data_IF_995073855398
#
_entry.id   IF_995073855398
#
_cell.length_a   1.000
_cell.length_b   1.000
_cell.length_c   1.000
_cell.angle_alpha   90.00
_cell.angle_beta   90.00
_cell.angle_gamma   90.00
#
_symmetry.space_group_name_H-M   'P 1'
#
loop_
_entity.id
_entity.type
_entity.pdbx_description
1 polymer ?
#
# COMPACT_ATOMS: atom_id res chain seq x y z
N UNK A 1 1.16 -10.71 -44.68
CA UNK A 1 2.24 -11.30 -43.85
C UNK A 1 1.63 -11.50 -42.73
N UNK A 2 1.13 -13.24 -42.35
CA UNK A 2 0.07 -13.08 -40.89
C UNK A 2 0.64 -12.89 -39.86
N UNK A 3 -0.43 -12.78 -38.97
CA UNK A 3 -0.50 -12.80 -38.02
C UNK A 3 -0.03 -13.70 -36.67
N UNK A 4 -0.29 -15.06 -37.50
CA UNK A 4 0.30 -16.34 -36.81
C UNK A 4 1.36 -16.82 -36.82
N UNK A 5 2.02 -16.05 -38.05
CA UNK A 5 3.77 -16.00 -38.16
C UNK A 5 4.09 -16.06 -37.39
N UNK A 6 4.19 -14.16 -37.30
CA UNK A 6 4.39 -13.05 -36.25
C UNK A 6 4.18 -13.48 -34.56
N UNK A 7 3.74 -14.18 -34.23
CA UNK A 7 3.19 -15.05 -32.77
C UNK A 7 4.26 -16.76 -33.00
N UNK A 8 4.55 -17.39 -33.62
CA UNK A 8 5.31 -18.63 -33.64
C UNK A 8 6.85 -17.79 -33.99
N UNK A 9 7.28 -17.07 -34.44
CA UNK A 9 8.39 -16.33 -34.85
C UNK A 9 9.40 -16.29 -33.29
N UNK A 10 10.25 -17.46 -33.40
CA UNK A 10 11.07 -17.24 -32.23
C UNK A 10 11.67 -16.38 -31.52
N UNK A 11 11.96 -15.66 -32.36
CA UNK A 11 12.57 -13.81 -32.53
C UNK A 11 11.43 -13.61 -31.56
N UNK A 12 10.52 -13.37 -31.51
CA UNK A 12 9.06 -12.20 -31.20
C UNK A 12 8.76 -13.22 -29.64
N UNK A 13 8.55 -14.72 -29.52
CA UNK A 13 8.73 -14.70 -27.92
C UNK A 13 10.15 -14.26 -27.67
N UNK A 14 11.08 -14.52 -27.66
CA UNK A 14 12.27 -13.97 -26.62
C UNK A 14 12.16 -12.91 -26.37
N UNK A 15 11.89 -11.87 -28.09
CA UNK A 15 11.68 -10.32 -27.28
C UNK A 15 10.88 -9.77 -25.79
N UNK A 16 9.71 -10.93 -26.37
CA UNK A 16 8.27 -10.49 -25.66
C UNK A 16 8.74 -10.90 -23.95
N UNK A 17 9.58 -12.66 -23.55
CA UNK A 17 9.88 -12.75 -22.69
C UNK A 17 11.28 -12.04 -21.97
N UNK A 18 12.10 -11.58 -22.96
CA UNK A 18 12.70 -10.21 -22.31
C UNK A 18 12.40 -9.07 -21.60
N UNK A 19 11.45 -8.34 -22.61
CA UNK A 19 10.40 -7.42 -22.06
C UNK A 19 9.98 -7.49 -20.79
N UNK A 20 9.24 -9.05 -20.78
CA UNK A 20 8.73 -8.80 -19.83
C UNK A 20 9.26 -9.18 -18.49
N UNK A 21 10.47 -9.91 -18.52
CA UNK A 21 12.09 -10.05 -17.78
C UNK A 21 12.24 -8.77 -16.72
N UNK A 22 12.88 -7.63 -18.69
CA UNK A 22 13.32 -6.26 -18.19
C UNK A 22 12.46 -5.51 -17.49
N UNK A 23 10.85 -5.51 -17.27
CA UNK A 23 10.10 -4.79 -16.63
C UNK A 23 9.75 -5.43 -15.30
N UNK A 24 9.70 -6.85 -15.07
CA UNK A 24 10.17 -7.40 -13.85
C UNK A 24 11.41 -6.59 -12.90
N UNK A 25 12.36 -6.89 -13.26
CA UNK A 25 13.73 -6.23 -12.98
C UNK A 25 13.67 -5.01 -12.35
N UNK A 26 13.04 -3.98 -13.48
CA UNK A 26 12.91 -2.46 -12.98
C UNK A 26 11.73 -2.55 -11.86
N UNK A 27 10.60 -3.11 -12.13
CA UNK A 27 9.35 -3.16 -10.96
C UNK A 27 9.80 -3.92 -9.45
N UNK A 28 10.75 -4.82 -9.78
CA UNK A 28 11.14 -5.12 -8.14
C UNK A 28 12.67 -4.29 -7.85
N UNK A 29 13.50 -3.67 -8.92
CA UNK A 29 14.57 -2.99 -8.20
C UNK A 29 14.04 -1.43 -8.07
N UNK A 30 13.01 -0.89 -8.89
CA UNK A 30 12.41 0.56 -8.23
C UNK A 30 11.73 0.46 -7.28
N UNK A 31 10.75 -0.65 -7.20
CA UNK A 31 9.43 -0.81 -5.58
C UNK A 31 10.97 -0.68 -4.51
N UNK A 32 12.09 -1.81 -4.63
CA UNK A 32 13.16 -1.58 -3.46
C UNK A 32 13.71 -0.62 -3.32
N UNK A 33 14.09 0.36 -4.03
CA UNK A 33 14.45 1.53 -3.88
C UNK A 33 13.80 2.66 -3.17
N UNK A 34 12.34 2.96 -3.65
CA UNK A 34 11.78 3.24 -2.53
C UNK A 34 10.99 3.00 -1.32
N UNK A 35 10.80 1.57 -1.23
CA UNK A 35 11.33 1.38 -0.15
C UNK A 35 12.02 1.04 0.89
N UNK A 36 13.66 1.36 0.35
CA UNK A 36 14.53 1.11 1.40
C UNK A 36 14.61 2.55 2.30
N UNK A 37 14.00 3.88 1.74
CA UNK A 37 14.42 4.57 1.87
C UNK A 37 13.61 5.27 3.64
N UNK A 38 12.37 4.07 3.37
CA UNK A 38 11.12 4.71 4.41
C UNK A 38 12.13 3.43 5.93
N UNK A 39 13.14 2.32 5.58
CA UNK A 39 13.72 2.10 6.78
C UNK A 39 14.14 2.32 7.52
N UNK A 40 15.24 2.94 6.64
CA UNK A 40 16.44 3.73 6.98
C UNK A 40 15.63 5.06 7.74
N UNK A 41 15.02 5.59 7.30
CA UNK A 41 14.36 6.98 7.93
C UNK A 41 13.58 6.56 8.85
N UNK A 42 13.00 5.28 8.83
CA UNK A 42 12.63 4.77 10.59
C UNK A 42 13.40 4.61 11.46
N UNK A 43 14.87 4.22 11.29
CA UNK A 43 15.64 3.87 11.99
C UNK A 43 15.86 4.89 12.58
N UNK A 44 16.61 5.91 11.22
CA UNK A 44 16.70 7.21 11.95
C UNK A 44 15.49 8.46 12.61
N UNK A 45 14.45 8.09 12.25
CA UNK A 45 13.61 8.98 13.32
C UNK A 45 13.35 8.00 14.51
N UNK A 46 13.49 6.95 15.16
CA UNK A 46 13.85 6.31 16.01
C UNK A 46 14.70 6.64 16.62
N UNK A 47 15.88 6.66 16.22
CA UNK A 47 17.17 7.09 16.84
C UNK A 47 17.63 8.39 17.05
N UNK A 48 16.94 9.29 16.06
CA UNK A 48 16.54 11.01 16.36
C UNK A 48 15.85 11.25 17.58
N UNK A 49 14.36 10.18 17.62
CA UNK A 49 13.48 10.38 18.83
C UNK A 49 13.98 10.06 20.25
N UNK A 50 15.26 9.12 19.97
CA UNK A 50 16.22 8.56 21.08
C UNK A 50 16.56 9.38 21.77
N UNK A 51 17.53 10.41 20.48
CA UNK A 51 18.52 11.86 20.95
C UNK A 51 17.62 12.81 21.08
N UNK A 52 16.75 12.95 21.13
CA UNK A 52 15.55 14.44 21.56
C UNK A 52 15.09 13.72 22.92
N UNK A 53 14.63 12.87 23.24
CA UNK A 53 14.01 12.19 24.54
C UNK A 53 15.44 12.32 25.79
N UNK A 54 16.92 12.04 25.17
CA UNK A 54 17.95 11.98 25.60
C UNK A 54 18.22 13.64 26.10
N UNK A 55 18.14 14.18 25.19
CA UNK A 55 18.32 15.62 25.05
C UNK A 55 17.28 16.67 25.78
N UNK A 56 16.25 16.22 25.76
CA UNK A 56 14.98 17.45 26.42
C UNK A 56 15.10 16.45 28.25
N UNK A 57 15.42 15.22 28.04
CA UNK A 57 15.56 14.68 29.69
C UNK A 57 16.92 15.69 30.07
N UNK A 58 18.04 15.19 29.29
CA UNK A 58 19.09 16.47 29.85
C UNK A 58 18.99 17.87 30.04
N UNK A 59 17.99 18.54 29.00
CA UNK A 59 17.32 20.06 29.32
C UNK A 59 16.88 19.96 30.43
N UNK A 60 15.53 19.53 30.98
CA UNK A 60 15.38 19.73 31.80
C UNK A 60 16.10 19.75 33.03
N UNK A 61 17.14 18.65 33.10
CA UNK A 61 17.89 18.51 34.21
C UNK A 61 18.56 19.90 34.80
N UNK A 62 19.29 20.67 33.46
CA UNK A 62 19.99 21.73 33.78
C UNK A 62 18.89 23.18 33.50
N UNK A 63 17.93 23.35 33.94
CA UNK A 63 16.83 24.72 34.28
C UNK A 63 16.98 25.47 33.02
N UNK A 64 15.62 25.95 32.61
CA UNK A 64 15.61 27.20 31.70
C UNK A 64 16.34 28.19 30.57
N UNK A 65 15.61 27.70 29.28
CA UNK A 65 15.57 28.70 28.76
C UNK A 65 17.06 28.56 27.47
N UNK A 66 16.49 28.39 26.19
CA UNK A 66 17.29 28.94 25.03
C UNK A 66 16.41 28.24 23.84
N UNK A 67 15.90 29.28 22.84
CA UNK A 67 15.80 28.83 21.48
C UNK A 67 16.70 28.52 20.91
N UNK A 68 15.99 27.24 19.82
CA UNK A 68 16.89 27.18 18.79
C UNK A 68 15.52 27.00 17.37
N UNK A 69 14.86 27.92 16.53
CA UNK A 69 14.59 27.72 14.99
C UNK A 69 15.51 27.33 14.26
N UNK A 70 15.27 26.20 13.61
CA UNK A 70 15.81 26.50 11.86
C UNK A 70 17.07 25.73 11.72
N UNK A 71 17.16 24.59 11.26
CA UNK A 71 17.88 23.41 10.49
C UNK A 71 17.76 23.02 9.53
N UNK A 72 16.37 22.40 9.23
CA UNK A 72 15.57 21.00 9.04
C UNK A 72 15.36 22.04 6.63
N UNK A 73 14.60 22.98 7.16
CA UNK A 73 14.06 23.31 5.90
C UNK A 73 14.60 24.33 4.98
N UNK A 74 15.74 23.99 3.56
CA UNK A 74 16.34 24.58 3.04
C UNK A 74 16.02 23.62 1.23
N UNK A 75 16.01 22.64 1.73
CA UNK A 75 16.33 21.65 0.21
C UNK A 75 14.89 21.51 -0.42
N UNK A 76 13.64 21.57 0.41
CA UNK A 76 12.73 21.06 0.16
C UNK A 76 11.99 22.16 -0.85
N UNK A 77 12.75 23.14 -0.44
CA UNK A 77 11.52 25.16 -0.62
C UNK A 77 12.10 25.02 -2.23
N UNK A 78 13.47 24.98 -2.74
CA UNK A 78 13.60 25.30 -4.37
C UNK A 78 13.33 23.88 -4.95
N UNK A 79 12.51 22.41 -4.75
CA UNK A 79 12.27 21.53 -5.71
C UNK A 79 10.76 21.82 -5.26
N UNK A 80 10.00 22.48 -4.70
CA UNK A 80 8.34 22.22 -4.19
C UNK A 80 8.39 23.74 -5.22
N UNK A 81 9.03 24.89 -5.56
CA UNK A 81 9.07 25.61 -5.98
C UNK A 81 9.07 25.52 -7.93
N UNK A 82 10.00 24.37 -8.23
CA UNK A 82 10.02 23.92 -9.60
C UNK A 82 8.68 23.60 -10.10
N UNK A 83 8.43 22.54 -9.28
CA UNK A 83 6.98 21.81 -9.18
C UNK A 83 5.96 22.39 -8.91
N UNK A 84 5.34 23.43 -8.50
CA UNK A 84 4.46 24.72 -8.22
C UNK A 84 4.52 25.25 -9.65
N UNK A 85 5.61 25.59 -10.44
CA UNK A 85 5.56 26.65 -11.44
C UNK A 85 5.05 25.43 -12.53
N UNK A 86 5.41 24.20 -12.61
CA UNK A 86 5.07 23.30 -13.77
C UNK A 86 4.04 23.27 -13.94
N UNK A 87 3.18 22.75 -12.62
CA UNK A 87 2.01 22.38 -11.98
C UNK A 87 0.89 23.62 -12.72
N UNK A 88 1.12 24.73 -12.59
CA UNK A 88 0.29 26.00 -12.44
C UNK A 88 0.42 26.23 -13.98
N UNK A 89 1.16 26.01 -14.52
CA UNK A 89 1.67 26.80 -16.11
C UNK A 89 0.85 25.36 -17.02
N UNK A 90 0.37 24.30 -16.96
CA UNK A 90 -0.56 23.54 -17.47
C UNK A 90 -1.87 23.01 -16.84
N UNK A 91 -2.11 23.67 -16.48
CA UNK A 91 -3.85 24.17 -15.53
C UNK A 91 -4.07 22.16 -14.80
N UNK A 92 -2.80 21.65 -14.66
CA UNK A 92 -3.28 20.00 -13.97
C UNK A 92 -4.26 20.21 -12.84
N UNK A 93 -4.38 21.09 -12.09
CA UNK A 93 -5.43 21.21 -11.37
C UNK A 93 -7.13 21.11 -11.50
N UNK A 94 -7.27 21.83 -12.33
CA UNK A 94 -8.74 21.94 -13.23
C UNK A 94 -8.74 20.46 -13.74
N UNK A 95 -7.82 19.47 -14.58
CA UNK A 95 -8.52 18.55 -15.07
C UNK A 95 -8.12 17.63 -14.04
N UNK A 96 -7.50 17.28 -13.20
CA UNK A 96 -7.34 16.23 -12.27
C UNK A 96 -7.61 16.67 -10.88
N UNK A 97 -7.96 17.29 -10.33
CA UNK A 97 -8.69 17.54 -9.18
C UNK A 97 -10.02 16.74 -8.63
N UNK A 98 -9.91 15.43 -9.26
CA UNK A 98 -10.88 14.79 -8.23
C UNK A 98 -10.99 14.70 -7.07
N UNK A 99 -12.31 15.42 -6.22
CA UNK A 99 -11.82 15.33 -4.37
C UNK A 99 -11.83 14.10 -4.04
N UNK A 100 -12.39 13.01 -4.67
CA UNK A 100 -11.60 11.48 -4.32
C UNK A 100 -10.05 11.50 -4.38
N UNK A 101 -9.22 11.94 -5.26
CA UNK A 101 -7.93 12.13 -5.32
C UNK A 101 -7.38 12.46 -3.53
N UNK A 102 -7.92 14.11 -3.05
CA UNK A 102 -7.64 14.33 -1.89
C UNK A 102 -7.89 13.27 -0.99
N UNK A 103 -8.80 12.58 -0.72
CA UNK A 103 -9.09 11.81 0.28
C UNK A 103 -8.17 10.65 0.45
N UNK A 104 -8.17 9.93 -0.98
CA UNK A 104 -7.07 8.85 -1.43
C UNK A 104 -5.49 9.37 -0.80
N UNK A 105 -5.19 10.50 -0.42
CA UNK A 105 -3.88 11.10 -0.49
C UNK A 105 -4.02 11.42 1.24
N UNK A 106 -5.11 11.96 1.98
CA UNK A 106 -5.29 11.77 3.25
C UNK A 106 -5.43 10.44 3.67
N UNK A 107 -5.70 9.69 3.45
CA UNK A 107 -5.83 8.30 3.92
C UNK A 107 -4.66 7.32 3.80
N UNK A 108 -4.04 7.86 2.72
CA UNK A 108 -2.01 7.77 2.61
C UNK A 108 -1.19 8.37 3.58
N UNK A 109 -1.69 9.32 4.24
CA UNK A 109 -1.10 10.24 4.95
C UNK A 109 -0.12 11.43 4.55
N UNK A 110 -0.60 11.40 3.63
CA UNK A 110 -0.32 12.72 2.54
C UNK A 110 -1.23 13.78 2.60
N UNK A 111 -1.15 14.69 4.06
CA UNK A 111 -1.80 15.77 4.22
C UNK A 111 -1.06 17.03 3.56
N UNK A 112 -1.92 18.11 2.93
CA UNK A 112 -1.78 19.59 2.58
C UNK A 112 -1.54 19.61 1.32
N UNK A 113 -1.07 20.77 0.40
CA UNK A 113 -2.09 21.57 -0.60
C UNK A 113 -0.53 20.61 -1.54
N UNK A 114 1.03 20.68 -0.59
CA UNK A 114 1.87 20.52 -1.16
C UNK A 114 2.08 18.77 -1.97
N UNK A 115 1.31 17.95 -1.22
CA UNK A 115 1.69 16.77 -1.42
C UNK A 115 0.59 16.52 -3.00
N UNK A 116 -0.20 17.27 -2.83
CA UNK A 116 -1.29 16.96 -3.67
C UNK A 116 -0.72 17.15 -5.00
N UNK A 117 0.14 18.70 -5.15
CA UNK A 117 0.80 19.27 -6.30
C UNK A 117 1.80 17.94 -6.78
N UNK A 118 2.54 16.92 -5.58
CA UNK A 118 3.57 16.33 -5.62
C UNK A 118 3.08 15.43 -6.35
N UNK A 119 1.89 14.71 -6.30
CA UNK A 119 1.32 13.66 -6.94
C UNK A 119 0.55 13.95 -8.07
N UNK A 120 0.42 14.94 -8.87
CA UNK A 120 0.13 15.73 -9.59
C UNK A 120 1.35 15.46 -10.31
N UNK A 121 1.92 16.20 -10.18
CA UNK A 121 3.13 16.17 -10.82
C UNK A 121 3.91 14.94 -11.16
N UNK A 122 3.71 13.57 -10.33
CA UNK A 122 4.04 12.50 -10.52
C UNK A 122 3.84 11.76 -11.58
N UNK A 123 2.45 11.63 -11.43
CA UNK A 123 1.32 11.20 -12.18
C UNK A 123 1.36 11.86 -13.38
N UNK A 124 2.11 12.69 -14.12
CA UNK A 124 1.97 13.50 -15.44
C UNK A 124 3.83 13.04 -15.65
N UNK A 125 4.48 13.31 -15.21
CA UNK A 125 5.73 12.63 -15.23
C UNK A 125 5.84 11.55 -15.78
N UNK A 126 5.39 10.54 -14.78
CA UNK A 126 6.26 9.14 -14.55
C UNK A 126 5.64 8.55 -16.27
N UNK A 127 4.73 8.91 -16.82
CA UNK A 127 4.27 8.45 -18.60
C UNK A 127 5.29 8.93 -19.32
N UNK A 128 5.53 10.06 -18.93
CA UNK A 128 6.55 10.56 -20.04
C UNK A 128 8.08 10.42 -20.00
N UNK A 129 8.43 10.05 -18.85
CA UNK A 129 10.08 9.23 -18.36
C UNK A 129 9.60 7.71 -18.45
N UNK A 130 8.85 7.18 -18.50
CA UNK A 130 8.82 6.21 -19.08
C UNK A 130 9.03 5.79 -20.49
N UNK A 131 8.21 6.24 -21.15
CA UNK A 131 7.93 6.52 -22.70
C UNK A 131 9.48 6.69 -23.15
N UNK A 132 10.08 7.73 -22.95
CA UNK A 132 11.32 8.56 -22.76
C UNK A 132 12.30 7.16 -22.79
N UNK A 133 12.73 6.85 -21.43
CA UNK A 133 13.07 5.49 -21.31
C UNK A 133 13.16 4.17 -22.06
N UNK A 134 12.00 4.19 -22.30
CA UNK A 134 11.61 2.71 -23.40
C UNK A 134 11.73 2.94 -24.82
N UNK A 135 11.19 4.23 -25.49
CA UNK A 135 11.54 5.10 -26.94
C UNK A 135 13.12 4.87 -26.72
N UNK A 136 13.93 5.07 -25.93
CA UNK A 136 15.58 5.93 -26.08
C UNK A 136 16.00 3.93 -25.75
N UNK A 137 15.75 3.05 -24.79
CA UNK A 137 15.87 1.90 -24.81
C UNK A 137 15.66 0.66 -26.33
N UNK A 138 14.88 0.83 -26.73
CA UNK A 138 14.56 0.38 -28.26
C UNK A 138 15.00 1.13 -29.79
N UNK A 139 15.23 2.32 -29.44
CA UNK A 139 15.93 2.94 -30.59
C UNK A 139 17.44 2.67 -30.70
N UNK A 140 17.87 2.61 -29.34
CA UNK A 140 19.63 3.05 -29.26
C UNK A 140 20.47 1.21 -28.72
N UNK A 141 19.53 1.15 -28.01
CA UNK A 141 19.95 -0.13 -27.67
C UNK A 141 19.78 -1.65 -28.55
N UNK A 142 18.67 -1.85 -29.18
CA UNK A 142 17.81 -3.16 -30.09
C UNK A 142 17.68 -2.94 -31.57
N UNK A 143 18.67 -1.76 -32.65
CA UNK A 143 18.49 -1.69 -34.22
C UNK A 143 18.03 -2.92 -34.43
N UNK A 144 16.57 -3.70 -34.13
CA UNK A 144 16.62 -4.54 -35.24
C UNK A 144 15.59 -4.12 -36.50
N UNK A 145 15.67 -4.73 -37.79
CA UNK A 145 15.02 -4.51 -38.84
C UNK A 145 13.52 -4.41 -38.67
N UNK A 146 12.78 -3.94 -37.27
CA UNK A 146 11.43 -3.81 -36.75
C UNK A 146 11.14 -2.42 -37.73
N UNK A 147 10.01 -1.97 -38.30
CA UNK A 147 9.43 -0.93 -38.50
C UNK A 147 9.10 -0.10 -37.52
N UNK A 148 9.39 1.35 -37.74
CA UNK A 148 9.43 2.42 -36.84
C UNK A 148 8.49 2.55 -36.02
N UNK A 149 7.07 1.94 -36.74
CA UNK A 149 5.89 2.27 -36.20
C UNK A 149 5.36 1.23 -34.96
N UNK A 150 6.30 -0.02 -35.17
CA UNK A 150 5.80 -1.12 -34.09
C UNK A 150 6.91 -0.54 -32.57
N UNK A 151 7.61 0.15 -32.68
CA UNK A 151 8.41 0.52 -31.78
C UNK A 151 7.90 1.85 -31.02
N UNK A 152 7.34 2.69 -31.49
CA UNK A 152 6.15 3.65 -31.42
C UNK A 152 5.06 3.26 -30.52
N UNK A 153 4.82 2.16 -31.17
CA UNK A 153 3.58 1.22 -30.34
C UNK A 153 3.92 0.83 -28.75
N UNK A 154 5.17 0.36 -29.08
CA UNK A 154 5.49 -0.55 -27.83
C UNK A 154 5.76 0.63 -26.51
N UNK A 155 6.50 1.46 -27.50
CA UNK A 155 6.78 2.99 -26.16
C UNK A 155 5.46 3.49 -25.90
N UNK A 156 4.67 3.95 -26.67
CA UNK A 156 3.18 4.17 -26.08
C UNK A 156 2.42 3.59 -24.98
N UNK A 157 2.26 2.51 -25.27
CA UNK A 157 2.17 1.06 -24.24
C UNK A 157 2.82 0.98 -23.10
N UNK A 158 4.31 1.04 -23.28
CA UNK A 158 4.42 0.98 -21.90
C UNK A 158 4.74 2.51 -21.20
N UNK A 159 4.23 4.07 -21.81
CA UNK A 159 4.01 4.95 -21.05
C UNK A 159 2.97 4.65 -21.06
N UNK A 160 1.58 4.43 -21.21
CA UNK A 160 0.35 3.79 -21.14
C UNK A 160 0.17 3.24 -19.11
N UNK A 161 1.15 2.36 -19.29
CA UNK A 161 1.37 1.57 -18.45
C UNK A 161 2.53 2.32 -17.26
N UNK A 162 2.89 2.78 -17.58
CA UNK A 162 3.41 3.59 -16.55
C UNK A 162 2.72 4.84 -15.78
N UNK A 163 1.81 5.64 -16.41
CA UNK A 163 0.92 6.28 -15.85
C UNK A 163 0.25 5.40 -14.34
N UNK A 164 -0.26 4.31 -14.90
CA UNK A 164 -1.17 3.61 -13.59
C UNK A 164 0.09 2.97 -12.10
N UNK A 165 1.22 3.31 -12.38
CA UNK A 165 2.18 3.15 -11.73
C UNK A 165 2.29 4.34 -9.93
N UNK A 166 2.03 5.39 -10.22
CA UNK A 166 1.52 6.42 -9.28
C UNK A 166 0.36 6.04 -8.41
N UNK A 167 -0.59 5.87 -9.20
CA UNK A 167 -1.76 5.32 -8.24
C UNK A 167 -1.81 4.13 -7.69
N UNK A 168 -0.85 3.12 -7.98
CA UNK A 168 -0.64 1.98 -7.22
C UNK A 168 0.16 1.91 -6.19
N UNK A 169 1.34 2.66 -6.24
CA UNK A 169 2.05 3.35 -5.46
C UNK A 169 1.53 3.73 -4.15
N UNK A 170 0.54 4.33 -4.44
CA UNK A 170 -0.47 5.42 -3.71
C UNK A 170 -1.21 4.45 -2.57
N UNK A 171 -1.95 3.21 -3.24
CA UNK A 171 -2.90 2.19 -3.06
C UNK A 171 -1.94 1.18 -2.27
N UNK A 172 -0.99 1.15 -2.43
CA UNK A 172 0.05 0.05 -1.42
C UNK A 172 0.56 1.08 -0.37
N UNK A 173 0.72 2.36 -0.33
CA UNK A 173 0.84 3.02 0.93
C UNK A 173 -0.40 3.19 1.67
N UNK A 174 -1.49 3.48 0.99
CA UNK A 174 -2.76 3.76 1.63
C UNK A 174 -3.02 2.02 2.40
N UNK A 175 -3.01 1.22 1.72
CA UNK A 175 -3.16 -0.11 2.32
C UNK A 175 -2.85 -0.66 3.16
N UNK A 176 -1.01 -0.52 3.31
CA UNK A 176 -0.35 -0.53 4.49
C UNK A 176 -0.38 -0.04 6.12
N UNK A 177 -0.87 1.16 5.98
CA UNK A 177 -1.27 2.09 6.36
C UNK A 177 -2.12 1.76 7.26
N UNK A 178 -3.51 1.63 6.56
CA UNK A 178 -5.22 0.84 6.92
C UNK A 178 -4.73 -0.46 7.60
N UNK A 179 -3.68 -1.27 7.10
CA UNK A 179 -3.40 -2.61 8.25
C UNK A 179 -2.87 -2.57 9.16
N UNK A 180 -1.64 -1.65 9.69
CA UNK A 180 -1.45 -1.22 10.75
C UNK A 180 -2.67 -0.65 11.40
N UNK A 181 -3.16 0.43 10.71
CA UNK A 181 -4.72 0.98 12.08
C UNK A 181 -5.23 -0.49 12.34
N UNK A 182 -5.82 -1.28 11.15
CA UNK A 182 -6.92 -2.06 11.53
C UNK A 182 -6.91 -3.17 12.61
N UNK A 183 -5.20 -3.43 12.66
CA UNK A 183 -4.83 -4.31 13.65
C UNK A 183 -5.01 -3.97 14.75
N UNK A 184 -4.41 -2.66 15.14
CA UNK A 184 -4.28 -1.81 16.43
C UNK A 184 -5.38 -1.03 16.80
N UNK A 185 -6.67 -1.42 16.41
CA UNK A 185 -8.31 -0.54 16.01
C UNK A 185 -8.80 -1.22 17.54
N UNK A 186 -8.69 -2.71 17.65
CA UNK A 186 -9.65 -3.09 18.55
C UNK A 186 -9.26 -3.31 20.10
N UNK A 187 -7.83 -2.88 20.05
CA UNK A 187 -7.06 -2.51 21.52
C UNK A 187 -7.22 -0.63 21.57
N UNK A 188 -6.65 -0.31 20.64
CA UNK A 188 -7.50 1.31 20.73
C UNK A 188 -8.60 1.79 21.48
N UNK A 189 -9.90 0.65 21.11
CA UNK A 189 -11.26 0.67 21.51
C UNK A 189 -10.98 0.38 22.84
N UNK A 190 -10.63 -0.84 23.62
CA UNK A 190 -10.58 -1.19 24.54
C UNK A 190 -9.77 -0.08 25.87
N UNK A 191 -9.04 0.29 25.71
CA UNK A 191 -8.46 1.53 25.99
C UNK A 191 -9.03 2.66 26.26
N UNK A 192 -9.81 3.10 24.88
CA UNK A 192 -10.83 4.43 25.37
C UNK A 192 -12.29 3.79 25.87
N UNK A 193 -12.78 2.70 26.13
CA UNK A 193 -13.59 1.88 26.71
C UNK A 193 -13.07 2.48 28.26
N UNK A 194 -11.94 1.53 28.93
CA UNK A 194 -11.16 1.90 30.10
C UNK A 194 -11.06 3.17 30.30
N UNK A 195 -10.57 4.17 29.94
CA UNK A 195 -10.77 5.27 29.77
C UNK A 195 -11.88 6.34 30.13
N UNK A 196 -12.83 5.92 29.53
CA UNK A 196 -14.71 6.35 29.80
C UNK A 196 -15.37 5.72 31.19
N UNK A 197 -14.54 4.92 31.21
CA UNK A 197 -15.34 4.16 32.24
C UNK A 197 -14.86 4.63 33.71
N UNK A 198 -13.72 5.18 33.52
CA UNK A 198 -13.02 5.60 34.46
C UNK A 198 -13.43 7.51 35.00
N UNK A 199 -14.31 7.68 33.70
CA UNK A 199 -15.05 9.20 34.22
C UNK A 199 -14.60 10.32 33.19
N UNK A 200 -13.21 9.55 32.57
CA UNK A 200 -12.59 10.28 31.60
C UNK A 200 -13.79 11.28 30.41
N UNK A 201 -13.78 12.43 30.39
CA UNK A 201 -14.15 12.74 28.82
C UNK A 201 -13.76 12.14 27.18
N UNK A 202 -14.47 11.97 26.49
CA UNK A 202 -13.74 11.72 25.30
C UNK A 202 -12.62 12.11 24.85
N UNK A 203 -12.81 13.77 24.75
CA UNK A 203 -11.59 14.36 24.14
C UNK A 203 -10.30 13.97 25.10
N UNK A 204 -10.46 13.85 26.68
CA UNK A 204 -8.99 13.29 27.32
C UNK A 204 -8.82 11.71 27.23
N UNK A 205 -9.47 11.34 26.75
CA UNK A 205 -9.62 9.24 26.15
C UNK A 205 -9.09 9.50 25.06
N UNK A 206 -9.20 10.19 23.98
CA UNK A 206 -8.68 10.36 22.89
C UNK A 206 -6.91 10.80 22.49
N UNK A 207 -7.09 11.68 23.64
CA UNK A 207 -5.48 12.44 23.71
C UNK A 207 -4.28 11.44 24.86
N UNK A 208 -5.01 10.43 25.99
CA UNK A 208 -4.16 9.02 26.74
C UNK A 208 -4.42 8.02 25.70
N UNK A 209 -5.15 7.74 24.75
CA UNK A 209 -5.07 6.22 23.79
C UNK A 209 -4.32 6.84 22.94
N UNK A 210 -4.38 7.75 22.28
CA UNK A 210 -3.01 8.44 21.04
C UNK A 210 -1.64 8.36 21.26
N UNK A 211 -1.28 8.61 23.18
CA UNK A 211 0.33 7.69 23.19
C UNK A 211 0.37 7.08 23.62
N UNK A 212 -0.57 6.07 24.35
CA UNK A 212 -0.09 4.20 24.60
C UNK A 212 -0.35 3.92 23.08
N UNK A 213 -1.13 4.37 22.56
CA UNK A 213 -0.90 3.12 20.89
C UNK A 213 0.01 3.90 20.37
N UNK A 214 0.57 4.66 20.35
CA UNK A 214 2.02 5.03 19.47
C UNK A 214 3.05 3.95 19.75
N UNK A 215 2.78 2.91 20.73
CA UNK A 215 4.24 2.28 20.03
C UNK A 215 3.73 0.92 19.62
N UNK A 216 2.61 0.65 19.66
CA UNK A 216 1.41 -0.34 18.05
C UNK A 216 1.65 0.22 17.22
N UNK A 217 1.08 0.87 17.14
CA UNK A 217 0.75 1.85 15.65
C UNK A 217 1.11 3.30 15.84
N UNK A 218 2.18 3.74 15.18
CA UNK A 218 2.52 5.12 15.14
C UNK A 218 1.35 6.02 14.26
N UNK A 219 0.98 5.36 13.41
CA UNK A 219 -0.15 5.81 11.87
C UNK A 219 -1.24 6.30 12.76
N UNK A 220 -1.86 4.99 13.87
CA UNK A 220 -3.04 5.43 14.02
C UNK A 220 -2.66 6.68 15.61
N UNK A 221 -1.39 6.00 16.08
CA UNK A 221 -1.47 7.14 17.24
C UNK A 221 -1.46 8.78 16.70
N UNK A 222 -0.93 8.87 15.74
CA UNK A 222 -1.07 10.16 14.49
C UNK A 222 -2.58 11.01 14.29
N UNK A 223 -3.39 9.74 13.89
CA UNK A 223 -4.76 9.78 13.66
C UNK A 223 -5.64 10.31 14.58
N UNK A 224 -5.64 9.83 15.86
CA UNK A 224 -6.12 10.03 17.20
C UNK A 224 -5.69 11.51 17.72
N UNK A 225 -4.41 11.68 18.06
CA UNK A 225 -3.80 13.11 17.92
C UNK A 225 -4.33 14.07 17.20
N UNK A 226 -4.30 14.18 15.61
CA UNK A 226 -5.31 15.09 14.89
C UNK A 226 -6.80 15.19 15.53
N UNK A 227 -7.63 13.80 15.79
CA UNK A 227 -8.83 14.16 16.02
C UNK A 227 -9.12 14.51 17.38
N UNK A 228 -7.85 14.64 18.56
CA UNK A 228 -8.18 15.51 19.67
C UNK A 228 -7.60 16.85 19.26
N UNK A 229 -7.11 17.30 18.48
CA UNK A 229 -6.86 18.76 18.00
C UNK A 229 -8.29 19.29 17.67
N UNK A 230 -8.53 18.19 16.16
CA UNK A 230 -9.89 19.00 15.99
C UNK A 230 -11.22 18.94 16.63
N UNK A 231 -10.87 17.86 17.99
CA UNK A 231 -12.28 17.80 18.79
C UNK A 231 -11.98 19.30 19.54
N UNK A 232 -10.86 20.01 19.74
CA UNK A 232 -10.37 21.01 20.88
C UNK A 232 -10.63 22.71 19.86
N UNK A 233 -11.33 22.60 18.61
CA UNK A 233 -11.03 23.50 18.14
C UNK A 233 -11.93 23.59 17.26
N UNK A 234 -12.69 22.68 16.79
CA UNK A 234 -14.04 22.42 15.89
C UNK A 234 -15.13 22.45 17.11
N UNK A 235 -16.51 23.57 16.83
CA UNK A 235 -17.52 23.78 17.04
C UNK A 235 -18.15 22.18 17.38
N UNK A 236 -18.39 21.45 16.14
CA UNK A 236 -19.08 20.33 15.70
C UNK A 236 -18.41 19.15 16.10
N UNK A 237 -18.20 18.81 17.12
CA UNK A 237 -17.50 17.44 17.68
C UNK A 237 -18.21 15.94 16.26
N UNK A 238 -19.14 16.12 15.74
CA UNK A 238 -19.62 14.75 15.22
C UNK A 238 -19.10 15.10 13.99
N UNK A 239 -18.37 16.34 13.37
CA UNK A 239 -17.35 16.18 12.68
C UNK A 239 -16.26 15.96 12.43
N UNK A 240 -15.62 16.17 13.83
CA UNK A 240 -14.26 15.57 14.19
C UNK A 240 -14.31 13.61 13.57
N UNK A 241 -15.22 13.27 14.39
CA UNK A 241 -15.76 12.08 14.12
C UNK A 241 -15.66 11.31 12.48
N UNK A 242 -16.56 12.62 12.02
CA UNK A 242 -16.46 11.84 10.47
C UNK A 242 -15.25 11.75 9.92
N UNK A 243 -14.66 12.99 10.38
CA UNK A 243 -13.35 13.30 9.79
C UNK A 243 -12.46 11.96 10.13
N UNK A 244 -12.61 11.59 10.90
CA UNK A 244 -11.39 10.52 11.28
C UNK A 244 -11.93 9.50 10.51
N UNK A 245 -13.33 8.88 10.37
CA UNK A 245 -14.11 7.93 9.79
C UNK A 245 -13.60 7.77 7.99
N UNK A 246 -13.79 9.62 7.75
CA UNK A 246 -12.75 9.48 6.64
C UNK A 246 -11.38 9.14 6.13
N UNK A 247 -10.96 9.92 7.02
CA UNK A 247 -9.40 9.83 6.54
C UNK A 247 -8.52 8.19 6.71
N UNK A 248 -9.20 7.83 7.93
CA UNK A 248 -8.73 6.31 8.06
C UNK A 248 -9.15 5.62 6.78
N UNK A 249 -10.50 5.92 6.59
CA UNK A 249 -11.20 5.33 5.02
C UNK A 249 -11.30 3.67 5.40
N UNK A 250 -11.34 3.23 7.09
CA UNK A 250 -11.84 2.06 7.29
C UNK A 250 -12.97 1.84 8.01
N UNK A 251 -13.83 0.86 7.09
CA UNK A 251 -15.69 0.83 7.80
C UNK A 251 -15.21 0.97 9.21
N UNK A 252 -14.94 -0.32 9.86
CA UNK A 252 -14.85 -0.75 11.01
C UNK A 252 -14.09 0.67 11.88
N UNK A 253 -13.31 1.98 11.89
CA UNK A 253 -13.26 3.02 12.06
C UNK A 253 -14.85 3.92 11.94
N UNK A 254 -15.42 4.09 11.00
CA UNK A 254 -16.52 4.60 10.35
C UNK A 254 -17.75 4.37 11.24
N UNK A 255 -17.90 3.05 11.30
CA UNK A 255 -19.25 2.64 12.60
C UNK A 255 -18.72 3.11 13.63
N UNK A 256 -17.82 3.00 14.42
CA UNK A 256 -17.38 3.30 15.95
C UNK A 256 -17.71 4.94 15.74
N UNK A 257 -17.12 5.91 14.90
CA UNK A 257 -17.41 7.19 14.94
C UNK A 257 -19.09 7.43 14.41
N UNK A 258 -19.36 6.64 13.80
CA UNK A 258 -21.07 6.91 13.34
C UNK A 258 -21.79 6.67 15.22
N UNK A 259 -21.42 5.53 15.34
CA UNK A 259 -22.20 4.98 16.96
C UNK A 259 -21.76 6.21 18.47
N UNK A 260 -20.53 6.87 17.51
CA UNK A 260 -20.09 7.80 18.83
C UNK A 260 -20.98 9.28 18.55
N UNK A 261 -21.26 9.55 17.60
CA UNK A 261 -22.14 10.75 17.11
C UNK A 261 -23.62 10.28 17.32
N UNK A 262 -24.01 9.18 17.38
CA UNK A 262 -25.53 8.97 17.85
C UNK A 262 -25.41 9.14 19.14
N UNK A 263 -24.45 8.35 20.47
CA UNK A 263 -24.18 8.60 21.18
C UNK A 263 -24.29 9.62 21.88
N UNK A 264 -23.65 10.96 21.52
CA UNK A 264 -23.63 12.25 21.48
C UNK A 264 -24.64 12.99 21.50
N UNK A 265 -25.36 13.08 20.65
CA UNK A 265 -26.71 13.52 19.68
C UNK A 265 -27.79 13.16 20.51
N UNK A 266 -27.95 11.76 21.14
CA UNK A 266 -29.03 11.58 21.49
C UNK A 266 -28.83 11.17 23.16
N UNK A 267 -27.74 11.34 23.57
CA UNK A 267 -27.52 11.48 24.90
C UNK A 267 -27.11 10.01 26.01
N UNK A 268 -27.62 8.79 24.57
CA UNK A 268 -26.75 7.45 24.73
C UNK A 268 -25.81 7.21 25.62
N UNK A 269 -25.50 6.20 26.38
CA UNK A 269 -23.75 5.74 26.92
C UNK A 269 -23.16 5.74 26.13
N UNK A 270 -22.08 6.80 25.72
CA UNK A 270 -20.81 6.82 25.03
C UNK A 270 -20.21 5.20 25.62
N UNK A 271 -19.80 5.30 26.99
CA UNK A 271 -19.27 3.54 27.22
C UNK A 271 -19.90 2.31 27.01
N UNK A 272 -21.25 2.30 26.74
CA UNK A 272 -22.09 0.98 26.54
C UNK A 272 -21.62 0.77 24.97
N UNK A 273 -22.08 2.42 23.76
CA UNK A 273 -21.72 2.14 22.62
C UNK A 273 -19.90 1.45 22.03
N UNK A 274 -18.92 2.40 22.97
CA UNK A 274 -17.69 2.01 23.00
C UNK A 274 -17.38 0.38 23.09
N UNK A 275 -18.55 -0.27 24.33
CA UNK A 275 -18.04 -1.69 24.60
C UNK A 275 -18.33 -2.96 23.41
N UNK A 276 -20.01 -2.40 22.91
CA UNK A 276 -20.13 -3.22 21.75
C UNK A 276 -19.40 -2.99 20.73
N UNK A 277 -18.90 -2.08 19.95
CA UNK A 277 -17.85 -2.07 19.21
C UNK A 277 -16.44 -2.57 19.56
N UNK A 278 -16.12 -2.65 20.55
CA UNK A 278 -15.04 -3.01 21.30
C UNK A 278 -15.08 -4.55 20.88
N UNK A 279 -16.44 -5.14 21.44
CA UNK A 279 -16.36 -6.25 21.22
C UNK A 279 -16.75 -7.09 19.78
N UNK A 280 -17.01 -6.15 18.94
CA UNK A 280 -17.84 -5.98 17.28
C UNK A 280 -16.21 -6.42 16.55
N UNK A 281 -15.28 -5.36 17.50
CA UNK A 281 -13.65 -5.05 16.91
C UNK A 281 -12.74 -6.29 17.11
N UNK A 282 -12.97 -6.90 18.15
CA UNK A 282 -12.56 -7.95 18.74
C UNK A 282 -12.76 -9.45 18.05
N UNK A 283 -14.09 -9.51 17.72
CA UNK A 283 -14.58 -10.72 17.14
C UNK A 283 -14.34 -10.54 15.73
N UNK A 284 -14.56 -9.44 14.72
CA UNK A 284 -13.85 -9.15 14.00
C UNK A 284 -12.43 -9.73 13.39
N UNK A 285 -11.44 -9.35 14.56
CA UNK A 285 -10.20 -9.98 14.38
C UNK A 285 -10.07 -11.35 14.31
N UNK A 286 -10.99 -11.86 14.99
CA UNK A 286 -11.03 -13.79 15.79
C UNK A 286 -11.49 -14.38 14.06
N UNK A 287 -12.81 -13.46 13.64
CA UNK A 287 -13.18 -14.18 12.03
C UNK A 287 -11.93 -13.84 10.82
N UNK A 288 -11.33 -12.94 11.10
CA UNK A 288 -10.50 -12.70 9.96
C UNK A 288 -9.41 -13.67 10.22
N UNK A 289 -8.91 -14.35 11.66
CA UNK A 289 -7.90 -15.15 11.71
C UNK A 289 -8.36 -16.78 11.11
N UNK A 290 -9.35 -16.97 11.44
CA UNK A 290 -10.75 -18.15 11.23
C UNK A 290 -10.29 -17.96 9.71
N UNK A 291 -10.99 -17.20 8.98
CA UNK A 291 -10.98 -16.90 7.17
C UNK A 291 -9.54 -17.68 6.59
N UNK A 292 -8.32 -16.76 7.37
CA UNK A 292 -7.27 -17.13 7.20
C UNK A 292 -6.69 -18.48 7.40
N UNK A 293 -6.98 -19.35 8.96
CA UNK A 293 -7.02 -20.58 8.79
C UNK A 293 -7.62 -21.84 7.84
N UNK A 294 -9.25 -21.47 7.90
CA UNK A 294 -10.49 -22.29 6.36
C UNK A 294 -9.73 -21.80 5.14
N UNK A 295 -8.90 -20.66 4.92
CA UNK A 295 -8.25 -20.28 3.60
C UNK A 295 -6.93 -21.21 3.44
N UNK A 296 -6.48 -21.94 4.13
CA UNK A 296 -4.99 -22.77 4.30
C UNK A 296 -5.04 -24.17 3.12
N UNK A 297 -6.13 -24.69 3.81
CA UNK A 297 -6.34 -26.06 2.73
C UNK A 297 -6.86 -25.88 1.00
N UNK A 298 -7.61 -25.02 0.81
CA UNK A 298 -7.68 -24.83 -1.13
C UNK A 298 -6.36 -24.34 -1.38
N UNK A 299 -5.32 -24.16 -0.45
CA UNK A 299 -4.13 -23.56 -1.51
C UNK A 299 -3.37 -24.78 -0.97
N UNK A 300 -2.92 -25.36 -0.20
CA UNK A 300 -2.33 -26.79 -0.35
C UNK A 300 -2.85 -27.68 -1.43
N UNK A 301 -3.48 -27.48 -1.82
CA UNK A 301 -4.56 -28.74 -2.50
C UNK A 301 -4.19 -28.80 -3.68
N UNK A 302 -4.31 -27.21 -4.53
CA UNK A 302 -4.20 -27.05 -5.30
C UNK A 302 -2.44 -27.19 -6.24
N UNK A 303 -1.53 -27.20 -5.71
CA UNK A 303 -0.11 -27.64 -5.77
C UNK A 303 -0.42 -29.28 -5.71
N UNK A 304 -0.60 -29.71 -4.57
CA UNK A 304 -1.04 -31.35 -4.59
C UNK A 304 -1.56 -32.03 -6.05
N UNK A 305 -2.60 -31.26 -6.52
CA UNK A 305 -3.59 -32.03 -7.58
C UNK A 305 -2.34 -31.78 -8.65
N UNK A 306 -2.11 -30.44 -8.75
CA UNK A 306 -1.02 -30.06 -10.07
C UNK A 306 0.09 -30.99 -10.49
N UNK A 307 0.72 -31.70 -9.55
CA UNK A 307 2.04 -32.36 -9.25
C UNK A 307 1.67 -33.90 -9.00
N UNK A 308 0.66 -34.47 -8.51
CA UNK A 308 0.10 -35.64 -8.61
C UNK A 308 -0.59 -36.25 -9.54
N UNK A 309 -1.66 -35.63 -9.90
CA UNK A 309 -2.06 -35.91 -11.28
C UNK A 309 -1.71 -35.95 -12.77
N UNK A 310 -0.37 -36.09 -12.98
CA UNK A 310 0.47 -35.96 -13.96
C UNK A 310 1.16 -37.29 -13.46
N UNK A 311 1.51 -37.33 -12.93
CA UNK A 311 2.68 -38.24 -11.80
C UNK A 311 1.51 -39.52 -12.38
N UNK A 312 0.47 -39.53 -11.40
CA UNK A 312 -0.38 -40.99 -11.43
C UNK A 312 -0.49 -41.17 -12.79
N UNK A 313 -1.34 -40.93 -13.78
CA UNK A 313 -1.58 -40.65 -15.52
C UNK A 313 -0.37 -41.29 -15.86
N UNK A 314 0.90 -40.85 -15.68
CA UNK A 314 1.90 -41.47 -15.67
C UNK A 314 2.65 -42.98 -15.62
N UNK A 315 2.07 -43.19 -14.69
CA UNK A 315 1.96 -43.99 -13.82
C UNK A 315 1.18 -45.54 -14.16
N UNK A 316 -0.08 -44.70 -14.48
CA UNK A 316 -1.60 -45.97 -14.77
C UNK A 316 -1.18 -45.98 -16.18
N UNK A 317 -0.28 -45.14 -16.99
CA UNK A 317 -0.29 -45.22 -18.73
C UNK A 317 1.04 -45.91 -19.20
N UNK A 318 1.82 -45.62 -18.67
CA UNK A 318 2.93 -46.75 -18.83
C UNK A 318 2.90 -48.33 -19.23
N UNK A 319 2.72 -49.24 -18.08
CA UNK A 319 1.95 -50.46 -18.12
C UNK A 319 0.73 -51.02 -19.31
N UNK A 320 0.46 -49.61 -19.50
CA UNK A 320 -0.84 -50.18 -20.51
C UNK A 320 0.00 -49.78 -22.11
N UNK A 321 0.81 -48.80 -22.46
CA UNK A 321 1.87 -48.27 -23.45
C UNK A 321 2.43 -49.56 -23.64
N UNK A 322 3.15 -49.85 -22.49
CA UNK A 322 4.48 -50.75 -22.39
C UNK A 322 3.63 -52.10 -23.53
N UNK A 323 2.24 -52.54 -22.65
CA UNK A 323 1.71 -53.73 -23.08
C UNK A 323 1.03 -53.58 -24.59
N UNK A 324 0.91 -52.31 -25.08
CA UNK A 324 0.22 -51.96 -26.64
C UNK A 324 1.33 -51.72 -27.51
N UNK A 325 2.62 -51.41 -27.01
CA UNK A 325 3.50 -50.83 -28.11
C UNK A 325 4.24 -51.93 -28.28
N UNK A 326 4.22 -52.85 -26.98
CA UNK A 326 5.65 -54.07 -26.72
C UNK A 326 4.96 -55.33 -27.28
N UNK A 327 4.13 -55.59 -28.05
CA UNK A 327 3.49 -57.11 -28.80
C UNK A 327 5.07 -57.59 -29.04
N UNK A 328 5.07 -59.19 -29.21
CA UNK A 328 6.07 -60.24 -29.03
C UNK A 328 7.08 -59.83 -29.78
N UNK A 329 8.32 -59.61 -29.18
CA UNK A 329 9.44 -59.47 -29.44
C UNK A 329 10.25 -61.18 -28.75
N UNK A 330 9.54 -61.52 -27.80
CA UNK A 330 10.13 -62.50 -27.11
C UNK A 330 9.68 -64.08 -27.70
N UNK A 331 10.22 -63.83 -29.00
CA UNK A 331 9.68 -65.83 -29.62
C UNK A 331 10.58 -66.67 -30.44
N UNK A 332 11.65 -65.35 -30.84
CA UNK A 332 12.74 -66.47 -31.80
C UNK A 332 13.78 -66.36 -31.43
N UNK A 333 14.71 -66.43 -30.20
CA UNK A 333 16.09 -66.71 -30.01
C UNK A 333 15.95 -67.70 -28.78
N UNK A 334 15.64 -68.72 -28.53
CA UNK A 334 15.65 -69.37 -27.89
C UNK A 334 15.24 -71.23 -27.74
N UNK A 335 15.77 -72.00 -28.79
CA UNK A 335 15.41 -73.41 -28.86
C UNK A 335 15.51 -74.29 -30.28
N UNK A 336 16.90 -74.85 -30.12
CA UNK A 336 16.97 -76.51 -30.66
C UNK A 336 17.68 -76.11 -32.07
#
# INVERSE_FOLDING_TARGET
>A
MNFIELLTQREFLISVLAAVSAAAVVFTFGSSFIVRSEMRDRIKRVALEREKMRAEEMARLRGGVAATEGRGIRRSAETRTYMKNVVERFDLKKAFQDDATVDKLAMAGFRGQGHLTTFLFMRFVTPLVVFALVALYVLVLSPGERPLYLNLVYAIGAGLLGAYLPNLLLKNTTTKRQASIKKAWPDCLDLMLLCVEAGMSMEHAFKRVAKEIGAQSVELAEELTLTTAELAFLEDRGRAYDNLGRRTGLDGVKSVMTALIQADRYGTSVGQALRVMAEEGREGRMMDAEKKAASLPPKLTVPLILFFLPVLFIVIMAPAMIKVFGGPVAGVMGGG
#
